data_IF_566372719302
#
_entry.id   IF_566372719302
#
_cell.length_a   1.000
_cell.length_b   1.000
_cell.length_c   1.000
_cell.angle_alpha   90.00
_cell.angle_beta   90.00
_cell.angle_gamma   90.00
#
_symmetry.space_group_name_H-M   'P 1'
#
loop_
_entity.id
_entity.type
_entity.pdbx_description
1 polymer ?
#
# COMPACT_ATOMS: atom_id res chain seq x y z
N UNK A 1 8.23 4.82 -26.04
CA UNK A 1 8.13 3.10 -26.25
C UNK A 1 9.12 2.40 -25.16
N UNK A 2 10.73 2.79 -25.67
CA UNK A 2 11.92 1.92 -24.70
C UNK A 2 11.87 2.45 -23.31
N UNK A 3 11.80 3.40 -22.53
CA UNK A 3 12.07 3.43 -21.30
C UNK A 3 10.19 2.76 -20.87
N UNK A 4 9.59 2.55 -21.07
CA UNK A 4 7.95 1.92 -20.87
C UNK A 4 8.41 0.64 -20.91
N UNK A 5 8.86 -0.26 -21.65
CA UNK A 5 9.02 -1.89 -21.93
C UNK A 5 10.53 -1.79 -20.94
N UNK A 6 11.34 -1.19 -20.70
CA UNK A 6 11.96 -0.96 -19.59
C UNK A 6 11.52 -1.38 -18.34
N UNK A 7 10.49 -0.41 -17.78
CA UNK A 7 10.21 -0.38 -16.94
C UNK A 7 8.70 -1.57 -16.48
N UNK A 8 8.51 -2.20 -17.67
CA UNK A 8 7.52 -3.40 -17.66
C UNK A 8 6.37 -2.91 -17.61
N UNK A 9 5.75 -1.97 -18.17
CA UNK A 9 4.74 -1.42 -18.51
C UNK A 9 4.53 -1.28 -19.59
N UNK A 10 2.63 -1.47 -19.83
CA UNK A 10 2.35 -0.91 -21.40
C UNK A 10 2.12 0.09 -21.90
N UNK A 11 2.43 -0.03 -23.22
CA UNK A 11 2.72 1.04 -24.06
C UNK A 11 1.34 1.19 -25.28
N UNK A 12 0.64 2.07 -25.18
CA UNK A 12 -0.39 2.54 -26.15
C UNK A 12 -0.07 3.97 -26.42
N UNK A 13 0.11 4.55 -27.77
CA UNK A 13 0.18 5.72 -27.99
C UNK A 13 -1.37 6.43 -28.22
N UNK A 14 -1.77 7.39 -27.45
CA UNK A 14 -3.05 7.73 -27.76
C UNK A 14 -3.39 9.05 -28.93
N UNK A 15 -4.04 9.99 -29.32
CA UNK A 15 -4.47 10.73 -29.82
C UNK A 15 -4.36 11.83 -28.78
N UNK A 16 -5.31 11.96 -27.52
CA UNK A 16 -5.41 12.53 -26.67
C UNK A 16 -4.15 12.65 -25.66
N UNK A 17 -3.43 13.95 -25.65
CA UNK A 17 -1.84 14.24 -25.13
C UNK A 17 -2.11 14.12 -23.29
N UNK A 18 -3.46 14.07 -22.78
CA UNK A 18 -3.46 13.63 -21.00
C UNK A 18 -4.18 12.38 -21.07
N UNK A 19 -4.47 11.67 -21.64
CA UNK A 19 -4.08 10.27 -21.30
C UNK A 19 -2.51 9.73 -22.22
N UNK A 20 -2.47 8.79 -20.45
CA UNK A 20 -0.53 8.33 -20.48
C UNK A 20 -0.69 7.16 -21.27
N UNK A 21 0.59 7.28 -22.56
CA UNK A 21 0.97 6.44 -23.23
C UNK A 21 1.85 5.19 -22.45
N UNK A 22 2.21 5.48 -21.82
CA UNK A 22 3.01 4.44 -21.25
C UNK A 22 2.28 4.47 -19.47
N UNK A 23 1.67 3.26 -18.92
CA UNK A 23 1.04 3.28 -17.90
C UNK A 23 1.08 2.02 -17.01
N UNK A 24 1.28 1.62 -15.82
CA UNK A 24 1.29 0.62 -15.35
C UNK A 24 0.43 -0.96 -15.71
N UNK A 25 1.22 -2.22 -16.07
CA UNK A 25 0.28 -3.51 -16.18
C UNK A 25 -0.19 -3.68 -15.03
N UNK A 26 -0.78 -4.70 -15.09
CA UNK A 26 -0.85 -5.83 -13.68
C UNK A 26 0.11 -6.38 -13.18
N UNK A 27 1.45 -6.71 -13.54
CA UNK A 27 2.38 -7.07 -12.77
C UNK A 27 3.62 -6.47 -12.30
N UNK A 28 2.73 -4.97 -11.86
CA UNK A 28 3.04 -4.25 -10.97
C UNK A 28 2.44 -3.77 -9.34
N UNK A 29 2.99 -4.02 -8.40
CA UNK A 29 2.41 -3.56 -6.92
C UNK A 29 2.98 -4.80 -6.47
N UNK A 30 2.28 -5.26 -5.50
CA UNK A 30 2.60 -5.71 -4.41
C UNK A 30 0.92 -7.06 -4.35
N UNK A 31 1.30 -8.11 -3.98
CA UNK A 31 0.16 -9.29 -3.23
C UNK A 31 0.54 -9.33 -1.69
N UNK A 32 -0.64 -9.86 -1.12
CA UNK A 32 -1.05 -10.66 -0.05
C UNK A 32 0.09 -11.73 0.29
N UNK A 33 0.46 -11.70 0.93
CA UNK A 33 1.54 -13.43 1.32
C UNK A 33 1.23 -13.89 2.29
N UNK A 34 0.79 -15.10 2.26
CA UNK A 34 -0.44 -15.92 3.20
C UNK A 34 -1.95 -15.38 3.71
N UNK A 35 -1.95 -14.30 4.33
CA UNK A 35 -3.25 -13.97 4.25
C UNK A 35 -3.31 -12.57 5.40
N UNK A 36 -4.57 -12.52 5.46
CA UNK A 36 -4.87 -11.15 6.64
C UNK A 36 -4.80 -11.81 8.23
N UNK A 37 -4.23 -11.21 9.01
CA UNK A 37 -4.68 -11.42 10.51
C UNK A 37 -5.16 -10.03 11.28
N UNK A 38 -5.78 -10.90 12.06
CA UNK A 38 -6.72 -9.64 13.36
C UNK A 38 -5.60 -9.55 14.17
N UNK A 39 -6.09 -8.44 14.20
CA UNK A 39 -5.49 -7.68 15.59
C UNK A 39 -6.38 -6.92 16.62
N UNK A 40 -6.09 -6.73 17.60
CA UNK A 40 -7.09 -5.79 18.46
C UNK A 40 -7.59 -4.45 18.03
N UNK A 41 -6.53 -3.79 17.61
CA UNK A 41 -7.27 -2.20 16.54
C UNK A 41 -7.79 -2.61 15.38
N UNK A 42 -7.65 -3.90 14.44
CA UNK A 42 -8.19 -3.86 13.56
C UNK A 42 -7.67 -5.13 12.86
N UNK A 43 -6.24 -5.13 11.62
CA UNK A 43 -5.67 -5.98 10.97
C UNK A 43 -4.47 -5.89 10.49
N UNK A 44 -3.43 -6.90 10.32
CA UNK A 44 -2.42 -6.59 9.74
C UNK A 44 -2.56 -7.56 8.38
N UNK A 45 -1.86 -6.90 7.26
CA UNK A 45 -1.23 -8.34 6.46
C UNK A 45 0.51 -8.20 5.78
N UNK A 46 0.86 -8.79 5.56
CA UNK A 46 1.95 -9.16 5.20
C UNK A 46 2.02 -8.68 3.52
N UNK A 47 2.73 -7.61 2.86
CA UNK A 47 3.00 -7.83 1.23
C UNK A 47 3.97 -7.90 1.14
N UNK A 48 3.89 -8.78 -0.29
CA UNK A 48 5.36 -9.10 -1.14
C UNK A 48 5.08 -8.65 -2.47
N UNK A 49 6.64 -7.91 -2.72
CA UNK A 49 6.02 -7.24 -4.08
C UNK A 49 6.05 -7.90 -5.48
N UNK A 50 5.70 -8.24 -6.34
CA UNK A 50 5.57 -8.81 -7.61
C UNK A 50 6.76 -8.31 -8.39
N UNK A 51 7.04 -9.48 -8.86
CA UNK A 51 8.38 -9.44 -9.84
C UNK A 51 8.21 -9.10 -10.92
N UNK A 52 8.47 -7.53 -10.86
CA UNK A 52 8.62 -6.15 -12.07
C UNK A 52 9.73 -5.43 -11.82
N UNK A 53 10.20 -4.65 -13.05
CA UNK A 53 11.37 -4.00 -13.40
C UNK A 53 11.00 -2.94 -12.17
N UNK A 54 12.16 -2.48 -11.31
CA UNK A 54 12.52 -1.13 -10.71
C UNK A 54 12.41 0.08 -11.70
N UNK A 55 11.52 0.70 -10.94
CA UNK A 55 11.32 2.43 -11.48
C UNK A 55 12.61 3.21 -11.03
N UNK A 56 12.96 3.10 -9.70
CA UNK A 56 13.93 4.26 -9.26
C UNK A 56 14.58 3.60 -8.01
N UNK A 57 15.24 2.67 -8.21
CA UNK A 57 15.60 1.49 -7.13
C UNK A 57 15.25 1.54 -5.88
N UNK A 58 16.16 0.79 -5.16
CA UNK A 58 15.93 0.58 -3.76
C UNK A 58 14.15 0.29 -3.00
N UNK A 59 14.00 -0.81 -4.02
CA UNK A 59 12.36 -1.61 -4.03
C UNK A 59 12.50 -2.38 -2.35
N UNK A 60 11.43 -2.03 -1.52
CA UNK A 60 11.65 -2.86 -0.49
C UNK A 60 10.52 -4.35 -0.78
N UNK A 61 10.50 -4.80 -1.20
CA UNK A 61 10.65 -6.51 -1.35
C UNK A 61 9.10 -6.93 0.23
N UNK A 62 9.48 -6.49 0.73
CA UNK A 62 8.40 -7.31 2.05
C UNK A 62 7.45 -5.94 2.95
N UNK A 63 6.84 -4.88 2.17
CA UNK A 63 6.18 -4.68 3.12
C UNK A 63 4.84 -5.40 4.44
N UNK A 64 5.06 -4.27 5.56
CA UNK A 64 3.33 -4.72 6.55
C UNK A 64 2.58 -3.72 6.23
N UNK A 65 1.28 -3.85 5.97
CA UNK A 65 0.29 -3.82 6.04
C UNK A 65 -0.41 -3.62 7.71
N UNK A 66 -0.80 -2.60 7.99
CA UNK A 66 -1.62 -2.16 9.24
C UNK A 66 -2.52 -1.39 9.06
N UNK A 67 -3.94 -1.99 9.15
CA UNK A 67 -5.41 -1.05 9.49
C UNK A 67 -5.79 -0.98 10.98
N UNK A 68 -6.39 -0.16 11.01
CA UNK A 68 -6.42 0.22 12.20
C UNK A 68 -8.06 1.46 12.12
N UNK A 69 -9.18 0.12 13.11
CA UNK A 69 -10.45 0.66 13.06
C UNK A 69 -10.18 1.41 14.08
N UNK A 70 -9.70 3.23 14.15
CA UNK A 70 -9.76 3.93 14.96
C UNK A 70 -11.17 4.42 15.90
N UNK A 71 -12.21 4.64 14.91
CA UNK A 71 -13.49 5.05 15.23
C UNK A 71 -14.62 4.83 14.44
N UNK A 72 -15.99 5.24 14.32
CA UNK A 72 -16.92 4.39 13.74
C UNK A 72 -16.87 5.32 12.32
N UNK A 73 -16.27 6.38 12.13
CA UNK A 73 -15.97 7.17 11.01
C UNK A 73 -14.32 7.30 10.23
N UNK A 74 -13.65 6.61 11.56
CA UNK A 74 -12.18 7.11 10.85
C UNK A 74 -11.65 5.84 10.64
N UNK A 75 -11.24 5.11 9.67
CA UNK A 75 -10.25 4.19 9.17
C UNK A 75 -8.85 4.71 9.16
N UNK A 76 -7.53 3.70 9.92
CA UNK A 76 -6.45 4.23 9.53
C UNK A 76 -5.55 3.23 8.79
N UNK A 77 -4.59 3.06 8.15
CA UNK A 77 -3.88 2.26 7.40
C UNK A 77 -2.89 2.75 7.48
N UNK A 78 -1.46 1.81 8.21
CA UNK A 78 0.00 2.73 7.30
C UNK A 78 0.55 1.36 6.50
N UNK A 79 1.21 1.40 5.66
CA UNK A 79 2.33 0.50 4.82
C UNK A 79 3.68 1.14 5.32
N UNK A 80 4.52 -0.42 5.96
CA UNK A 80 5.66 0.20 6.75
C UNK A 80 6.79 -1.06 6.51
N UNK A 81 8.17 -0.76 6.45
CA UNK A 81 9.40 -2.01 6.39
C UNK A 81 9.16 -2.73 7.66
N UNK A 82 8.95 -3.92 8.02
CA UNK A 82 8.78 -4.70 9.09
C UNK A 82 10.32 -4.83 9.32
N UNK A 83 11.12 -4.80 8.56
CA UNK A 83 12.54 -5.03 8.57
C UNK A 83 13.65 -3.43 8.99
N UNK A 84 13.06 -2.30 8.63
CA UNK A 84 14.09 -1.39 8.57
C UNK A 84 12.53 -0.08 9.14
N UNK A 85 12.94 0.26 10.67
CA UNK A 85 12.08 1.93 10.75
C UNK A 85 12.91 2.51 9.89
N UNK A 86 11.34 3.52 9.10
CA UNK A 86 11.42 4.49 8.67
C UNK A 86 11.51 5.44 8.93
N UNK A 87 11.08 6.87 8.38
CA UNK A 87 10.80 7.95 9.24
C UNK A 87 9.16 8.04 9.34
N UNK A 88 8.85 8.37 10.44
CA UNK A 88 7.58 8.68 10.83
C UNK A 88 7.44 10.02 11.12
N UNK A 89 6.42 10.80 10.78
CA UNK A 89 5.93 12.36 11.19
C UNK A 89 6.01 12.39 12.45
N UNK A 90 6.91 13.24 13.61
CA UNK A 90 6.88 13.44 14.94
C UNK A 90 6.07 14.43 15.01
N UNK A 91 4.69 13.95 14.65
CA UNK A 91 3.04 14.99 14.92
C UNK A 91 3.07 15.56 16.55
N UNK A 92 2.88 16.56 16.49
CA UNK A 92 2.56 17.18 17.79
C UNK A 92 1.49 16.71 18.22
N UNK A 93 -0.12 16.59 17.83
CA UNK A 93 -0.96 15.91 18.38
C UNK A 93 -1.84 14.46 17.72
N UNK A 94 -0.73 13.79 16.92
CA UNK A 94 -1.50 12.53 15.66
C UNK A 94 -0.62 11.92 17.07
N UNK A 95 -1.12 10.99 18.01
CA UNK A 95 -0.47 10.08 18.49
C UNK A 95 -0.97 8.50 18.05
N UNK A 96 -0.35 7.67 18.31
CA UNK A 96 -0.31 6.08 18.05
C UNK A 96 -1.60 5.70 18.71
N UNK A 97 -2.51 5.10 18.69
CA UNK A 97 -3.38 4.45 18.30
C UNK A 97 -3.19 2.91 19.01
N UNK A 98 -3.79 3.25 20.13
CA UNK A 98 -3.75 1.90 21.56
C UNK A 98 -4.59 1.29 21.88
N UNK A 99 -6.26 1.57 20.91
CA UNK A 99 -7.68 1.57 21.77
C UNK A 99 -7.89 0.11 20.94
N UNK A 100 -9.19 -0.95 20.98
CA UNK A 100 -9.37 -1.68 20.26
C UNK A 100 -10.22 -1.42 18.93
N UNK A 101 -10.09 -2.19 18.21
CA UNK A 101 -11.49 -2.05 17.19
C UNK A 101 -12.65 -1.09 17.33
N UNK A 102 -12.84 0.05 16.83
CA UNK A 102 -14.56 0.15 17.11
C UNK A 102 -15.31 -0.35 16.61
N UNK A 103 -16.99 -0.85 17.24
CA UNK A 103 -17.69 -1.34 16.72
C UNK A 103 -18.61 -0.47 16.03
N UNK A 104 -19.79 -1.12 15.01
CA UNK A 104 -20.75 -0.16 14.60
C UNK A 104 -20.14 0.92 13.25
N UNK A 105 -18.98 0.42 12.74
CA UNK A 105 -18.45 1.10 11.53
C UNK A 105 -19.57 1.57 10.41
N UNK A 106 -18.91 2.41 10.03
CA UNK A 106 -19.78 3.48 8.92
C UNK A 106 -19.50 3.02 7.15
N UNK A 107 -18.15 2.24 7.08
CA UNK A 107 -17.60 1.95 6.37
C UNK A 107 -16.89 0.43 6.32
N UNK A 108 -16.55 -0.30 5.26
CA UNK A 108 -16.21 -1.72 5.46
C UNK A 108 -14.46 -1.42 4.62
N UNK A 109 -13.95 -2.18 5.03
CA UNK A 109 -12.64 -2.39 4.21
C UNK A 109 -12.41 -3.51 3.09
N UNK A 110 -12.73 -4.09 2.47
CA UNK A 110 -11.69 -4.86 1.31
C UNK A 110 -10.64 -5.10 1.41
N UNK A 111 -9.62 -6.30 1.76
CA UNK A 111 -8.29 -5.90 1.62
C UNK A 111 -7.98 -7.03 0.20
#
# INVERSE_FOLDING_TARGET
>A
QNLCSLRGCCWSPQSDRNVPWCYFSSNHGYKVDGGVQTTQAGFQATLTRLSSPSLFGNDINTVLLTGEYQTENRFRFKITDPKTTRFEVPHEHVGPFSGSAASNLRYRVEV
#
